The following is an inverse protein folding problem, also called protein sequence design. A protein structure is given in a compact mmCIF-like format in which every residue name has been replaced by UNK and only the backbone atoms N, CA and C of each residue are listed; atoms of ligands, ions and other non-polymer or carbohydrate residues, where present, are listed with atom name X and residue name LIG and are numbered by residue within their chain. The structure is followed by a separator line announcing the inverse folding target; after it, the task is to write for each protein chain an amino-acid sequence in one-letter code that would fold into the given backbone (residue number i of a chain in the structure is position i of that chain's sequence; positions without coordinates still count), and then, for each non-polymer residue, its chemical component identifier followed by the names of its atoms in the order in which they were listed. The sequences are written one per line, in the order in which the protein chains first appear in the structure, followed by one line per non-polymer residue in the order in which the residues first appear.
data_IF_138555846133
#
_entry.id   IF_138555846133
#
_cell.length_a   1.000
_cell.length_b   1.000
_cell.length_c   1.000
_cell.angle_alpha   90.00
_cell.angle_beta   90.00
_cell.angle_gamma   90.00
#
_symmetry.space_group_name_H-M   'P 1'
#
loop_
_entity.id
_entity.type
_entity.pdbx_description
1 polymer ?
#
# COMPACT_ATOMS: atom_id res chain seq x y z
N UNK A 1 -38.00 -8.48 14.73
CA UNK A 1 -36.05 -8.27 15.09
C UNK A 1 -35.25 -9.41 13.44
N UNK A 2 -36.09 -10.17 13.14
CA UNK A 2 -35.21 -10.53 11.97
C UNK A 2 -35.41 -10.41 10.71
N UNK A 3 -35.42 -9.24 10.42
CA UNK A 3 -35.40 -8.40 9.49
C UNK A 3 -34.26 -7.53 9.63
N UNK A 4 -34.08 -7.14 10.63
CA UNK A 4 -32.97 -5.95 11.44
C UNK A 4 -31.66 -7.15 11.43
N UNK A 5 -31.86 -8.33 12.18
CA UNK A 5 -30.51 -9.30 12.24
C UNK A 5 -30.16 -9.69 10.50
N UNK A 6 -30.86 -10.02 9.59
CA UNK A 6 -30.49 -9.75 8.41
C UNK A 6 -30.21 -8.84 7.62
N UNK A 7 -30.45 -7.89 8.00
CA UNK A 7 -29.97 -6.49 7.37
C UNK A 7 -28.82 -6.57 7.77
N UNK A 8 -28.36 -6.46 9.28
CA UNK A 8 -27.58 -6.37 9.74
C UNK A 8 -26.36 -7.47 9.50
N UNK A 9 -26.79 -8.81 9.82
CA UNK A 9 -25.74 -9.82 8.31
C UNK A 9 -25.56 -9.64 7.27
N UNK A 10 -26.33 -8.50 6.17
CA UNK A 10 -26.43 -8.55 5.29
C UNK A 10 -25.52 -7.16 4.75
N UNK A 11 -25.37 -6.19 5.49
CA UNK A 11 -24.79 -4.90 5.46
C UNK A 11 -23.46 -4.68 6.09
N UNK A 12 -23.07 -5.08 7.53
CA UNK A 12 -22.22 -5.29 8.48
C UNK A 12 -20.78 -6.05 7.04
N UNK A 13 -21.04 -6.66 6.43
CA UNK A 13 -19.55 -7.45 5.29
C UNK A 13 -19.20 -6.30 4.75
N UNK A 14 -19.92 -5.27 3.96
CA UNK A 14 -19.83 -4.50 3.20
C UNK A 14 -18.78 -3.31 3.76
N UNK A 15 -19.36 -2.81 4.68
CA UNK A 15 -18.63 -1.72 5.67
C UNK A 15 -17.70 -1.97 6.33
N UNK A 16 -17.26 -2.81 7.26
CA UNK A 16 -16.37 -3.58 7.20
C UNK A 16 -15.03 -3.80 6.73
N UNK A 17 -15.57 -4.74 5.90
CA UNK A 17 -14.23 -4.41 4.36
C UNK A 17 -13.89 -3.62 4.22
N UNK A 18 -14.58 -2.40 3.91
CA UNK A 18 -13.79 -1.10 3.25
C UNK A 18 -12.82 -0.55 4.66
N UNK A 19 -13.75 -0.49 5.76
CA UNK A 19 -12.99 -0.35 6.95
C UNK A 19 -11.65 -0.91 7.29
N UNK A 20 -12.03 -2.04 6.99
CA UNK A 20 -10.42 -2.84 6.91
C UNK A 20 -9.68 -2.74 6.15
N UNK A 21 -10.03 -2.20 4.71
CA UNK A 21 -9.24 -1.97 3.33
C UNK A 21 -8.36 -0.99 3.70
N UNK A 22 -9.41 0.43 3.83
CA UNK A 22 -8.54 1.68 4.09
C UNK A 22 -7.70 1.52 5.47
N UNK A 23 -7.81 0.81 6.65
CA UNK A 23 -7.23 0.33 7.55
C UNK A 23 -5.36 -0.25 7.27
N UNK A 24 -5.42 -1.03 6.01
CA UNK A 24 -4.39 -1.60 5.44
C UNK A 24 -3.89 -0.84 4.52
N UNK A 25 -4.82 -0.29 3.92
CA UNK A 25 -3.90 1.05 2.84
C UNK A 25 -2.68 2.21 4.08
N UNK A 26 -3.69 2.46 5.01
CA UNK A 26 -2.76 3.40 6.13
C UNK A 26 -1.71 2.96 6.88
N UNK A 27 -2.18 1.30 7.04
CA UNK A 27 -0.73 0.71 8.08
C UNK A 27 0.13 0.47 6.45
N UNK A 28 -0.36 -0.26 5.32
CA UNK A 28 0.61 -0.14 4.56
C UNK A 28 1.79 1.21 4.21
N UNK A 29 0.84 2.66 4.03
CA UNK A 29 1.12 3.70 3.97
C UNK A 29 2.69 4.31 5.39
N UNK A 30 2.06 3.88 6.15
CA UNK A 30 3.11 3.98 7.81
C UNK A 30 4.27 3.36 7.57
N UNK A 31 4.00 1.61 6.85
CA UNK A 31 5.41 1.13 6.77
C UNK A 31 5.77 1.69 5.49
N UNK A 32 6.04 2.21 5.08
CA UNK A 32 6.81 2.70 3.96
C UNK A 32 7.20 4.03 3.94
N UNK A 33 6.30 4.87 4.75
CA UNK A 33 7.33 6.32 5.57
C UNK A 33 7.83 5.57 6.75
N UNK A 34 7.54 5.17 7.19
CA UNK A 34 8.62 4.67 8.70
C UNK A 34 9.59 3.77 7.86
N UNK A 35 10.21 3.30 6.84
CA UNK A 35 10.95 2.54 6.05
C UNK A 35 11.72 4.20 5.61
N UNK A 36 11.22 4.94 4.98
CA UNK A 36 11.87 6.46 4.69
C UNK A 36 12.42 7.00 5.80
N UNK A 37 12.41 7.28 7.31
CA UNK A 37 12.21 7.56 8.11
C UNK A 37 13.18 6.87 9.05
N UNK A 38 13.52 5.76 9.13
CA UNK A 38 13.80 4.84 9.66
C UNK A 38 15.51 4.82 8.94
N UNK A 39 15.75 5.04 8.26
CA UNK A 39 16.99 5.26 7.30
C UNK A 39 17.28 6.48 7.68
N UNK A 40 18.22 6.06 9.58
CA UNK A 40 19.32 7.40 10.16
C UNK A 40 20.62 7.13 9.09
N UNK A 41 21.04 6.55 7.93
CA UNK A 41 22.12 7.58 7.21
C UNK A 41 21.34 8.32 6.20
N UNK A 42 20.49 8.29 5.19
CA UNK A 42 20.47 9.27 4.30
C UNK A 42 19.34 9.91 4.36
N UNK A 43 18.73 11.51 4.33
CA UNK A 43 17.32 11.75 4.73
C UNK A 43 16.58 11.65 2.72
N UNK A 44 15.79 10.46 2.56
CA UNK A 44 14.85 10.22 1.72
C UNK A 44 15.00 11.31 0.69
N UNK A 45 15.17 12.18 1.00
CA UNK A 45 15.11 13.31 -0.74
C UNK A 45 16.83 13.50 -0.47
N UNK A 46 17.87 13.56 0.16
CA UNK A 46 18.99 14.41 -0.28
C UNK A 46 20.01 13.12 0.24
N UNK A 47 21.02 13.01 -0.72
CA UNK A 47 22.40 12.12 -0.63
C UNK A 47 23.22 12.54 0.84
N UNK A 48 22.54 13.00 1.78
CA UNK A 48 23.04 13.32 2.60
C UNK A 48 23.33 12.73 3.86
N UNK A 49 23.95 11.77 4.46
CA UNK A 49 24.24 10.91 5.44
C UNK A 49 24.43 11.60 7.16
N UNK A 50 23.64 11.00 8.05
CA UNK A 50 24.08 11.89 9.42
C UNK A 50 25.64 11.38 9.61
N UNK A 51 26.25 11.28 8.89
CA UNK A 51 27.49 10.84 9.21
C UNK A 51 28.67 11.05 7.52
N UNK A 52 28.30 11.55 6.47
CA UNK A 52 28.99 11.59 5.30
C UNK A 52 28.09 11.50 4.40
N UNK A 53 28.70 11.37 3.09
CA UNK A 53 28.24 11.15 1.76
C UNK A 53 28.28 9.24 1.59
N UNK A 54 27.17 8.90 1.21
CA UNK A 54 27.27 7.03 1.63
C UNK A 54 27.67 6.68 0.18
N UNK A 55 28.71 5.86 0.13
CA UNK A 55 29.91 5.07 -0.72
C UNK A 55 27.81 4.45 -1.85
N UNK A 56 28.45 4.44 -2.92
CA UNK A 56 27.60 4.31 -4.40
C UNK A 56 26.67 2.81 -3.52
N UNK A 57 27.79 1.82 -2.95
CA UNK A 57 26.96 0.44 -2.84
C UNK A 57 25.99 0.39 -1.82
N UNK A 58 26.26 1.95 -0.82
CA UNK A 58 25.22 1.82 0.65
C UNK A 58 23.73 2.36 0.24
N UNK A 59 23.92 3.85 -0.93
CA UNK A 59 22.54 3.63 -1.60
C UNK A 59 21.83 3.15 -2.47
N UNK A 60 22.88 2.31 -3.55
CA UNK A 60 22.17 0.99 -3.70
C UNK A 60 20.94 0.32 -2.60
N UNK A 61 22.11 -0.20 -1.57
CA UNK A 61 21.24 -1.56 -0.98
C UNK A 61 20.19 -0.87 -0.25
N UNK A 62 20.20 0.74 0.31
CA UNK A 62 19.22 1.38 0.73
C UNK A 62 17.57 1.66 -0.41
N UNK A 63 17.81 1.71 -1.45
CA UNK A 63 17.17 2.08 -2.32
C UNK A 63 16.47 0.87 -2.67
N UNK A 64 17.19 -0.40 -3.05
CA UNK A 64 16.48 -1.34 -2.89
C UNK A 64 15.96 -1.99 -1.93
N UNK A 65 15.93 -1.70 -0.40
CA UNK A 65 15.55 -1.76 0.77
C UNK A 65 13.97 -1.35 0.12
N UNK A 66 14.18 -0.10 0.12
CA UNK A 66 12.96 0.92 0.15
C UNK A 66 12.09 0.28 -0.98
N UNK A 67 12.29 -0.04 -2.32
CA UNK A 67 11.80 -0.68 -3.05
C UNK A 67 10.89 -2.00 -2.81
N UNK A 68 11.67 -2.52 -2.29
CA UNK A 68 11.33 -3.96 -1.63
C UNK A 68 10.36 -3.55 -0.77
N UNK A 69 10.19 -2.79 0.18
CA UNK A 69 9.41 -2.36 1.45
C UNK A 69 7.77 -1.51 0.73
N UNK A 70 8.17 -0.91 -0.41
CA UNK A 70 7.19 -0.72 -0.86
C UNK A 70 6.16 -1.47 -1.60
N UNK A 71 6.88 -2.20 -2.79
CA UNK A 71 6.57 -3.40 -3.61
C UNK A 71 5.57 -4.50 -2.67
N UNK A 72 6.10 -4.88 -1.58
CA UNK A 72 5.60 -5.95 -0.76
C UNK A 72 4.28 -5.62 -0.16
N UNK A 73 4.22 -4.24 0.79
CA UNK A 73 3.50 -3.57 1.48
C UNK A 73 2.26 -3.37 0.32
N UNK A 74 2.43 -2.58 -0.74
CA UNK A 74 1.19 -1.89 -1.52
C UNK A 74 0.98 -3.04 -2.31
N UNK A 75 1.74 -4.07 -2.80
CA UNK A 75 1.19 -5.23 -3.40
C UNK A 75 0.48 -6.05 -2.48
N UNK A 76 0.97 -6.52 -1.48
CA UNK A 76 -0.39 -7.27 -0.63
C UNK A 76 -1.53 -6.63 -0.36
N UNK A 77 -1.86 -5.29 -0.39
CA UNK A 77 -2.69 -4.56 -0.12
C UNK A 77 -3.52 -4.72 -1.30
N UNK A 78 -3.02 -4.80 -2.66
CA UNK A 78 -3.82 -4.83 -3.94
C UNK A 78 -4.02 -6.49 -3.91
N UNK A 79 -3.28 -7.29 -3.25
CA UNK A 79 -3.73 -8.57 -3.58
C UNK A 79 -5.02 -8.92 -2.76
N UNK A 80 -5.08 -8.21 -1.18
CA UNK A 80 -6.10 -8.56 -0.54
C UNK A 80 -7.45 -7.75 -1.27
N UNK A 81 -7.27 -6.46 -1.61
CA UNK A 81 -8.67 -5.93 -2.36
C UNK A 81 -9.01 -6.36 -3.39
N UNK A 82 -7.87 -7.44 -4.33
CA UNK A 82 -8.52 -7.96 -5.50
C UNK A 82 -9.22 -8.87 -5.20
N UNK A 83 -8.54 -9.50 -4.25
CA UNK A 83 -9.76 -10.74 -3.08
C UNK A 83 -11.01 -10.92 -3.10
N UNK A 84 -10.92 -9.53 -2.32
CA UNK A 84 -12.29 -8.89 -1.79
C UNK A 84 -13.25 -8.32 -3.15
N UNK A 85 -12.76 -7.58 -3.99
CA UNK A 85 -13.12 -7.31 -5.06
C UNK A 85 -13.48 -8.42 -6.06
N UNK A 86 -13.19 -9.82 -6.20
CA UNK A 86 -13.67 -10.91 -6.83
C UNK A 86 -14.97 -11.67 -5.51
N UNK A 87 -14.58 -11.60 -4.82
CA UNK A 87 -15.57 -12.30 -3.70
C UNK A 87 -16.44 -11.35 -3.47
N UNK A 88 -16.54 -9.74 -3.44
CA UNK A 88 -17.96 -9.45 -3.80
C UNK A 88 -18.51 -9.34 -4.94
N UNK A 89 -18.02 -9.43 -6.28
CA UNK A 89 -18.71 -9.68 -7.38
C UNK A 89 -19.12 -11.25 -7.59
N UNK A 90 -19.39 -12.20 -6.87
CA UNK A 90 -19.57 -13.37 -6.55
C UNK A 90 -20.39 -13.47 -6.07
N UNK A 91 -20.70 -12.55 -5.15
CA UNK A 91 -21.78 -12.54 -4.49
C UNK A 91 -23.08 -11.65 -4.71
N UNK A 92 -22.67 -10.64 -5.94
CA UNK A 92 -23.53 -10.05 -6.54
C UNK A 92 -23.89 -8.74 -5.48
N UNK A 93 -22.66 -8.24 -4.92
CA UNK A 93 -22.42 -6.75 -4.15
C UNK A 93 -21.70 -5.89 -5.66
N UNK A 94 -22.10 -5.75 -6.11
CA UNK A 94 -21.42 -5.10 -7.43
C UNK A 94 -20.86 -3.46 -6.68
N UNK A 95 -21.87 -3.19 -6.19
CA UNK A 95 -21.31 -1.95 -5.56
C UNK A 95 -19.91 -2.18 -4.22
N UNK A 96 -19.89 -2.45 -4.13
CA UNK A 96 -18.37 -2.84 -2.89
C UNK A 96 -17.66 -3.05 -4.10
N UNK A 97 -17.78 -4.29 -5.34
CA UNK A 97 -16.72 -4.53 -6.28
C UNK A 97 -16.24 -3.15 -6.78
N UNK A 98 -17.31 -2.12 -7.34
CA UNK A 98 -16.90 -1.49 -8.43
C UNK A 98 -16.14 -0.31 -7.30
N UNK A 99 -16.18 -0.32 -5.91
CA UNK A 99 -15.43 0.85 -5.10
C UNK A 99 -14.43 0.06 -5.03
N UNK A 100 -14.18 -1.34 -4.65
CA UNK A 100 -13.14 -1.87 -4.51
C UNK A 100 -11.80 -2.21 -5.34
N UNK A 101 -12.65 -1.70 -6.57
CA UNK A 101 -11.59 -2.19 -8.11
C UNK A 101 -11.21 -0.27 -7.99
N UNK A 102 -12.43 0.55 -7.77
CA UNK A 102 -11.82 1.90 -7.66
C UNK A 102 -10.38 2.48 -6.79
N UNK A 103 -10.73 1.78 -5.01
CA UNK A 103 -9.72 1.89 -4.65
C UNK A 103 -8.43 0.91 -4.63
N UNK A 104 -8.52 -0.14 -5.54
CA UNK A 104 -7.48 -0.61 -6.09
C UNK A 104 -6.32 0.16 -6.74
N UNK A 105 -6.93 1.31 -7.55
CA UNK A 105 -5.87 1.97 -7.50
C UNK A 105 -5.40 2.86 -7.27
N UNK A 106 -5.36 3.16 -5.86
CA UNK A 106 -4.33 3.51 -5.31
C UNK A 106 -3.03 2.81 -4.76
N UNK A 107 -2.89 1.42 -4.16
CA UNK A 107 -2.03 0.47 -4.58
C UNK A 107 -0.92 0.68 -5.39
N UNK A 108 -2.37 0.04 -6.66
CA UNK A 108 -1.33 -0.08 -8.41
C UNK A 108 -0.30 1.70 -8.66
N UNK A 109 -1.44 3.17 -8.37
CA UNK A 109 -0.12 3.86 -8.79
C UNK A 109 0.70 4.52 -7.76
N UNK A 110 1.41 3.77 -6.79
CA UNK A 110 1.75 3.72 -5.59
C UNK A 110 3.17 2.78 -6.13
N UNK A 111 2.76 1.55 -6.33
CA UNK A 111 4.14 0.75 -7.19
C UNK A 111 4.03 1.13 -8.78
N UNK A 112 3.27 2.09 -9.38
CA UNK A 112 3.81 2.17 -10.60
C UNK A 112 4.60 3.52 -10.51
N UNK A 113 4.38 4.34 -9.73
CA UNK A 113 5.32 5.32 -9.44
C UNK A 113 6.50 5.21 -8.83
N UNK A 114 6.29 4.19 -8.07
CA UNK A 114 8.43 3.78 -7.61
C UNK A 114 8.73 3.13 -8.74
N UNK A 115 8.35 2.67 -9.30
CA UNK A 115 8.46 1.87 -10.95
C UNK A 115 9.35 2.33 -12.09
N UNK A 116 7.99 3.75 -11.77
CA UNK A 116 8.51 4.19 -13.13
C UNK A 116 9.30 5.86 -13.08
N UNK A 117 9.73 6.25 -11.19
CA UNK A 117 11.07 6.56 -11.03
C UNK A 117 11.70 5.51 -10.31
N UNK A 118 12.83 5.29 -11.27
CA UNK A 118 14.19 4.65 -10.73
C UNK A 118 14.70 5.61 -10.31
N UNK A 119 15.19 5.27 -9.20
CA UNK A 119 16.32 6.10 -8.54
C UNK A 119 17.21 6.86 -9.01
N UNK A 120 17.49 8.46 -8.42
CA UNK A 120 18.97 9.58 -8.79
C UNK A 120 19.68 8.49 -8.97
N UNK A 121 20.66 8.23 -9.83
CA UNK A 121 22.13 8.00 -9.70
C UNK A 121 22.63 8.63 -9.14
N UNK A 122 23.85 8.12 -8.13
CA UNK A 122 25.22 9.50 -7.93
C UNK A 122 25.63 9.28 -8.78
N UNK A 123 25.65 10.93 -9.37
CA UNK A 123 26.18 11.55 -9.90
C UNK A 123 27.93 12.40 -9.28
#
# INVERSE_FOLDING_TARGET
MDIVIRLVRRGIPPLAVLGADMLLIVLAGRIVVGAHLRGKLCDGASVWCAGGDPTPAEWVAEMDFRTVVTFWAFGGVAVIMLVSAVWAWRRRFRVLAAVQFLALVVPLLAITFRALNPYPSLH
#
